data_IF_212212837715
#
_entry.id   IF_212212837715
#
_cell.length_a   1.000
_cell.length_b   1.000
_cell.length_c   1.000
_cell.angle_alpha   90.00
_cell.angle_beta   90.00
_cell.angle_gamma   90.00
#
_symmetry.space_group_name_H-M   'P 1'
#
loop_
_entity.id
_entity.type
_entity.pdbx_description
1 polymer ?
#
# COMPACT_ATOMS: atom_id res chain seq x y z
N UNK A 1 11.48 -4.45 2.18
CA UNK A 1 11.24 -4.23 3.51
C UNK A 1 10.12 -2.61 2.60
N UNK A 2 9.14 -2.89 2.40
CA UNK A 2 8.19 -1.76 1.46
C UNK A 2 7.37 -0.86 2.44
N UNK A 3 7.44 -0.68 4.04
CA UNK A 3 7.20 0.07 4.53
C UNK A 3 8.01 1.16 5.27
N UNK A 4 9.23 1.58 4.90
CA UNK A 4 10.01 2.87 4.84
C UNK A 4 9.68 3.92 3.80
N UNK A 5 9.13 3.75 2.87
CA UNK A 5 9.12 4.83 1.89
C UNK A 5 8.00 5.29 1.62
N UNK A 6 7.63 5.22 2.92
CA UNK A 6 6.16 6.82 2.99
C UNK A 6 5.96 6.69 4.77
N UNK A 7 6.75 5.55 5.43
CA UNK A 7 5.64 6.02 6.78
C UNK A 7 4.18 4.92 7.05
N UNK A 8 4.44 4.33 6.10
CA UNK A 8 3.39 3.62 6.05
C UNK A 8 2.78 2.14 6.78
N UNK A 9 2.50 2.22 7.82
CA UNK A 9 2.35 0.78 8.67
C UNK A 9 1.63 -0.69 8.08
N UNK A 10 2.06 -1.71 8.05
CA UNK A 10 1.52 -2.71 7.42
C UNK A 10 0.12 -2.89 7.56
N UNK A 11 -0.79 -1.91 8.41
CA UNK A 11 -2.27 -2.25 8.83
C UNK A 11 -2.80 -0.92 7.64
N UNK A 12 -1.96 -0.03 7.30
CA UNK A 12 -2.91 1.11 6.32
C UNK A 12 -2.65 0.04 5.22
N UNK A 13 -1.71 -0.60 5.02
CA UNK A 13 -1.54 -1.63 3.17
C UNK A 13 -2.93 -2.11 3.48
N UNK A 14 -3.22 -3.09 4.45
CA UNK A 14 -4.01 -4.30 4.28
C UNK A 14 -5.56 -3.63 4.16
N UNK A 15 -5.52 -2.27 5.31
CA UNK A 15 -7.03 -1.16 4.76
C UNK A 15 -7.40 -1.16 3.24
N UNK A 16 -5.66 -0.46 2.58
CA UNK A 16 -5.82 -0.20 1.05
C UNK A 16 -6.72 -1.64 0.54
N UNK A 17 -6.33 -2.74 1.03
CA UNK A 17 -6.58 -4.03 0.08
C UNK A 17 -8.04 -3.86 0.74
N UNK A 18 -8.70 -3.83 1.55
CA UNK A 18 -10.19 -4.09 2.61
C UNK A 18 -10.78 -2.76 1.69
N UNK A 19 -10.25 -2.16 1.19
CA UNK A 19 -11.19 -0.91 0.79
C UNK A 19 -11.39 -0.99 -0.77
N UNK A 20 -10.14 -2.16 -1.79
CA UNK A 20 -10.18 -2.23 -2.63
C UNK A 20 -9.14 -1.37 -3.48
N UNK A 21 -8.52 -1.04 -2.95
CA UNK A 21 -7.49 0.57 -3.60
C UNK A 21 -6.03 -0.13 -3.40
N UNK A 22 -5.73 -1.47 -2.95
CA UNK A 22 -4.53 -2.43 -3.65
C UNK A 22 -4.95 -3.65 -3.57
N UNK A 23 -4.62 -4.43 -4.72
CA UNK A 23 -4.07 -5.59 -5.15
C UNK A 23 -3.51 -6.45 -4.20
N UNK A 24 -3.65 -7.51 -3.76
CA UNK A 24 -2.86 -8.16 -2.80
C UNK A 24 -2.78 -9.43 -2.54
N UNK A 25 -2.02 -10.16 -3.37
CA UNK A 25 -2.12 -11.87 -3.74
C UNK A 25 -2.17 -12.55 -2.22
N UNK A 26 -2.79 -13.01 -1.49
CA UNK A 26 -2.20 -14.02 -0.46
C UNK A 26 -1.18 -15.15 -1.02
N UNK A 27 -0.38 -15.52 -0.25
CA UNK A 27 0.68 -16.23 -0.31
C UNK A 27 -0.12 -17.79 0.23
N UNK A 28 0.19 -18.71 0.05
CA UNK A 28 0.04 -19.85 1.16
C UNK A 28 0.76 -20.11 2.49
N UNK A 29 1.42 -19.52 2.16
CA UNK A 29 2.42 -19.29 3.87
C UNK A 29 1.44 -17.90 4.88
N UNK A 30 0.45 -17.71 4.15
CA UNK A 30 -0.76 -16.40 4.98
C UNK A 30 0.23 -15.25 4.92
N UNK A 31 1.21 -14.93 4.26
CA UNK A 31 1.73 -13.61 3.88
C UNK A 31 1.28 -12.78 2.75
N UNK A 32 0.95 -11.70 2.74
CA UNK A 32 0.61 -11.07 1.90
C UNK A 32 1.61 -10.44 0.60
N UNK A 33 1.77 -10.76 -0.72
CA UNK A 33 2.52 -9.83 -1.25
C UNK A 33 1.71 -8.90 -2.29
N UNK A 34 2.30 -7.93 -2.07
CA UNK A 34 2.21 -6.67 -3.08
C UNK A 34 2.58 -6.24 -4.19
N UNK A 35 2.23 -5.83 -5.14
CA UNK A 35 3.58 -5.58 -6.34
C UNK A 35 3.79 -4.10 -5.99
N UNK A 36 5.19 -3.98 -6.14
CA UNK A 36 5.67 -2.30 -5.63
C UNK A 36 5.38 -1.35 -6.21
N UNK A 37 5.12 -1.63 -7.82
CA UNK A 37 4.95 -0.68 -8.42
C UNK A 37 3.27 0.46 -8.45
N UNK A 38 2.42 -1.17 -8.05
CA UNK A 38 1.05 -0.04 -7.59
C UNK A 38 1.38 -0.01 -5.90
N UNK A 39 1.84 0.01 -5.26
CA UNK A 39 2.26 0.54 -3.74
C UNK A 39 2.73 2.14 -4.04
N UNK A 40 3.95 1.57 -4.71
CA UNK A 40 4.42 3.09 -5.34
C UNK A 40 3.19 4.18 -5.82
N UNK A 41 2.58 3.92 -6.93
CA UNK A 41 1.87 4.45 -7.40
C UNK A 41 0.75 5.25 -6.17
N UNK A 42 0.38 4.58 -5.91
CA UNK A 42 -0.77 4.56 -4.66
C UNK A 42 -0.27 5.89 -3.42
N UNK A 43 1.08 5.45 -2.93
CA UNK A 43 1.71 6.65 -2.20
C UNK A 43 2.07 7.58 -3.33
N UNK A 44 2.48 7.73 -4.51
CA UNK A 44 2.85 9.32 -4.81
C UNK A 44 1.33 9.52 -5.67
N UNK A 45 0.17 8.69 -6.05
CA UNK A 45 -0.81 9.56 -5.79
C UNK A 45 -1.39 10.40 -4.42
N UNK A 46 -1.15 9.92 -3.23
CA UNK A 46 -1.96 10.53 -2.28
C UNK A 46 -0.70 11.32 -1.22
N UNK A 47 0.66 11.37 -1.49
CA UNK A 47 1.73 12.29 -1.45
C UNK A 47 1.29 13.75 -2.75
N UNK A 48 0.75 13.70 -3.97
CA UNK A 48 -0.02 14.55 -4.45
C UNK A 48 -1.14 15.46 -3.81
N UNK A 49 -1.97 14.53 -3.18
CA UNK A 49 -3.04 14.92 -2.27
C UNK A 49 -3.22 15.63 -1.28
N UNK A 50 -2.25 15.19 -0.44
CA UNK A 50 -1.59 15.59 1.26
C UNK A 50 -0.67 16.99 0.86
N UNK A 51 -0.83 17.66 -0.28
CA UNK A 51 -0.44 19.08 -0.73
C UNK A 51 -2.02 20.02 -0.83
N UNK A 52 -3.11 19.68 -0.36
CA UNK A 52 -3.84 20.64 -0.48
C UNK A 52 -5.07 20.68 0.94
N UNK A 53 -4.69 21.15 1.89
CA UNK A 53 -5.28 21.28 3.16
C UNK A 53 -4.80 22.47 4.00
#
# INVERSE_FOLDING_TARGET
MVALQCGVTSETVLAWVKAGELHATKTPGGHYRFDPAEVEALLNSRCDTEGAA
#
